data_IF_381386717686
#
_entry.id   IF_381386717686
#
_cell.length_a   1.000
_cell.length_b   1.000
_cell.length_c   1.000
_cell.angle_alpha   90.00
_cell.angle_beta   90.00
_cell.angle_gamma   90.00
#
_symmetry.space_group_name_H-M   'P 1'
#
loop_
_entity.id
_entity.type
_entity.pdbx_description
1 polymer ?
#
# COMPACT_ATOMS: atom_id res chain seq x y z
N UNK A 1 37.92 12.44 -1.06
CA UNK A 1 37.44 11.87 -0.10
C UNK A 1 36.20 12.62 0.68
N UNK A 2 35.39 12.18 0.40
CA UNK A 2 34.19 12.37 1.15
C UNK A 2 34.05 12.04 3.08
N UNK A 3 33.91 12.96 3.63
CA UNK A 3 33.59 12.73 4.86
C UNK A 3 32.17 12.55 5.31
N UNK A 4 31.93 11.34 5.69
CA UNK A 4 30.78 10.66 6.10
C UNK A 4 30.44 11.32 7.77
N UNK A 5 29.62 12.45 7.86
CA UNK A 5 29.58 12.89 9.31
C UNK A 5 28.19 12.33 9.73
N UNK A 6 27.81 11.08 10.60
CA UNK A 6 27.11 10.56 11.56
C UNK A 6 26.48 11.52 12.39
N UNK A 7 25.83 12.18 12.53
CA UNK A 7 24.73 12.85 13.96
C UNK A 7 23.88 12.04 14.97
N UNK A 8 23.90 11.83 15.86
CA UNK A 8 23.32 10.50 16.36
C UNK A 8 22.75 11.12 17.78
N UNK A 9 21.41 11.32 18.45
CA UNK A 9 20.58 12.20 19.27
C UNK A 9 19.95 10.80 20.04
N UNK A 10 20.79 9.85 20.98
CA UNK A 10 20.24 8.72 21.66
C UNK A 10 20.71 8.09 22.97
N UNK A 11 20.13 7.28 23.11
CA UNK A 11 20.53 6.63 24.48
C UNK A 11 22.04 6.24 24.36
N UNK A 12 23.19 6.11 24.61
CA UNK A 12 24.41 6.05 25.20
C UNK A 12 24.13 4.23 24.61
N UNK A 13 23.46 3.27 25.34
CA UNK A 13 23.55 1.82 24.85
C UNK A 13 23.45 1.37 23.35
N UNK A 14 22.81 2.55 22.77
CA UNK A 14 22.60 1.79 21.50
C UNK A 14 23.90 2.36 20.59
N UNK A 15 24.52 3.43 20.98
CA UNK A 15 25.87 3.39 20.22
C UNK A 15 27.09 2.73 20.54
N UNK A 16 27.11 1.97 21.56
CA UNK A 16 28.02 0.98 22.16
C UNK A 16 27.45 -0.75 21.20
N UNK A 17 26.39 -0.92 21.08
CA UNK A 17 25.93 -2.07 20.92
C UNK A 17 25.57 -2.10 19.58
N UNK A 18 25.32 -1.39 18.90
CA UNK A 18 24.44 -1.30 17.34
C UNK A 18 25.46 -0.98 16.42
N UNK A 19 25.83 0.41 17.22
CA UNK A 19 26.93 1.46 16.12
C UNK A 19 27.76 0.39 15.34
N UNK A 20 28.83 -0.25 16.21
CA UNK A 20 29.97 -1.05 15.43
C UNK A 20 29.68 -1.82 13.97
N UNK A 21 28.33 -2.36 14.49
CA UNK A 21 27.65 -3.43 13.38
C UNK A 21 27.34 -2.81 11.95
N UNK A 22 26.80 -1.18 12.05
CA UNK A 22 26.25 -0.77 11.37
C UNK A 22 27.41 -0.13 10.65
N UNK A 23 28.34 0.54 10.96
CA UNK A 23 29.62 0.57 10.33
C UNK A 23 30.26 -0.30 9.67
N UNK A 24 30.38 -1.56 10.36
CA UNK A 24 30.57 -2.82 9.79
C UNK A 24 29.85 -3.03 8.24
N UNK A 25 28.62 -2.94 8.18
CA UNK A 25 27.97 -2.80 6.95
C UNK A 25 28.31 -1.77 6.17
N UNK A 26 28.52 -0.59 6.59
CA UNK A 26 28.81 0.75 5.70
C UNK A 26 30.04 0.56 5.25
N UNK A 27 31.09 0.17 6.02
CA UNK A 27 32.45 -0.54 4.91
C UNK A 27 32.36 -1.16 3.96
N UNK A 28 31.35 -2.43 3.87
CA UNK A 28 31.28 -3.49 2.90
C UNK A 28 30.98 -2.76 1.92
N UNK A 29 29.73 -2.12 1.88
CA UNK A 29 29.05 -0.91 1.08
C UNK A 29 30.07 -0.23 0.35
N UNK A 30 30.75 0.75 1.22
CA UNK A 30 31.78 1.47 -0.03
C UNK A 30 33.22 0.79 -0.46
N UNK A 31 33.17 -0.17 -0.27
CA UNK A 31 34.10 -0.48 -1.52
C UNK A 31 34.45 -1.01 -2.88
N UNK A 32 33.48 -0.60 -3.59
CA UNK A 32 32.68 -0.97 -4.94
C UNK A 32 32.62 0.34 -5.57
N UNK A 33 34.03 0.75 -6.52
CA UNK A 33 34.43 1.55 -7.71
C UNK A 33 34.58 0.75 -8.67
N UNK A 34 33.65 0.34 -9.57
CA UNK A 34 33.88 0.32 -11.14
C UNK A 34 34.11 -1.10 -11.19
N UNK A 35 33.00 -1.81 -11.90
CA UNK A 35 32.71 -2.24 -13.51
C UNK A 35 31.96 -3.08 -13.38
N UNK A 36 31.15 -2.56 -14.60
CA UNK A 36 30.40 -3.45 -15.41
C UNK A 36 29.88 -4.99 -15.60
N UNK A 37 28.38 -4.91 -15.68
CA UNK A 37 28.29 -6.01 -16.29
C UNK A 37 27.21 -6.75 -15.24
N UNK A 38 25.85 -6.44 -15.46
CA UNK A 38 24.97 -7.97 -15.46
C UNK A 38 25.09 -8.65 -14.40
N UNK A 39 23.45 -8.94 -13.93
CA UNK A 39 22.44 -9.92 -13.52
C UNK A 39 22.80 -10.22 -12.03
N UNK A 40 22.20 -9.47 -10.96
CA UNK A 40 21.47 -10.26 -10.13
C UNK A 40 20.17 -10.09 -9.65
N UNK A 41 19.19 -10.70 -10.17
CA UNK A 41 18.15 -11.25 -9.52
C UNK A 41 18.44 -10.64 -7.64
N UNK A 42 17.76 -9.37 -7.66
CA UNK A 42 17.28 -9.40 -6.44
C UNK A 42 15.96 -9.46 -6.51
N UNK A 43 15.49 -11.05 -5.61
CA UNK A 43 14.43 -11.39 -5.22
C UNK A 43 13.68 -10.17 -4.26
N UNK A 44 13.20 -9.48 -5.02
CA UNK A 44 11.84 -8.56 -4.22
C UNK A 44 10.98 -9.20 -5.04
N UNK A 45 9.91 -10.59 -3.79
CA UNK A 45 8.85 -10.44 -4.65
C UNK A 45 8.03 -9.50 -5.01
N UNK A 46 8.17 -8.13 -4.98
CA UNK A 46 7.16 -7.13 -5.23
C UNK A 46 7.48 -6.61 -6.17
N UNK A 47 8.42 -7.42 -7.21
CA UNK A 47 8.68 -6.34 -8.99
C UNK A 47 8.03 -7.45 -9.60
N UNK A 48 7.36 -8.63 -9.09
CA UNK A 48 6.64 -9.43 -10.01
C UNK A 48 5.22 -8.88 -10.61
N UNK A 49 4.92 -7.80 -11.11
CA UNK A 49 3.90 -7.66 -12.10
C UNK A 49 3.95 -6.25 -13.04
N UNK A 50 5.10 -6.07 -13.64
CA UNK A 50 5.32 -5.12 -14.75
C UNK A 50 5.34 -5.85 -16.09
N UNK A 51 4.38 -6.64 -16.36
CA UNK A 51 3.74 -7.46 -17.57
C UNK A 51 2.59 -8.27 -17.27
N UNK A 52 1.68 -7.30 -16.76
CA UNK A 52 -0.21 -7.38 -16.83
C UNK A 52 -0.52 -6.26 -17.47
N UNK A 53 -0.52 -6.48 -18.64
CA UNK A 53 -0.97 -4.76 -19.47
C UNK A 53 -2.79 -4.83 -18.99
N UNK A 54 -2.60 -3.11 -18.59
CA UNK A 54 -3.61 -2.37 -17.74
C UNK A 54 -4.24 -3.23 -16.80
N UNK A 55 -4.00 -3.59 -15.80
CA UNK A 55 -3.95 -4.69 -14.48
C UNK A 55 -4.50 -2.77 -13.82
N UNK A 56 -5.70 -2.73 -13.58
CA UNK A 56 -6.28 -1.74 -12.89
C UNK A 56 -6.01 -1.94 -11.32
N UNK A 57 -4.53 -1.11 -10.79
CA UNK A 57 -4.41 -1.00 -9.40
C UNK A 57 -5.70 -0.29 -8.33
N UNK A 58 -5.05 -0.28 -7.42
CA UNK A 58 -6.27 0.67 -6.40
C UNK A 58 -5.42 1.60 -6.62
N UNK A 59 -4.05 2.19 -7.02
CA UNK A 59 -3.65 3.07 -6.94
C UNK A 59 -4.02 4.10 -8.27
N UNK A 60 -4.27 3.09 -9.72
CA UNK A 60 -5.01 3.60 -10.70
C UNK A 60 -6.53 4.21 -10.66
N UNK A 61 -7.04 3.27 -9.66
CA UNK A 61 -8.69 3.62 -9.23
C UNK A 61 -8.37 4.76 -8.27
N UNK A 62 -8.11 4.67 -7.38
CA UNK A 62 -7.90 6.11 -6.79
C UNK A 62 -7.55 7.67 -7.51
N UNK A 63 -6.56 6.92 -8.33
CA UNK A 63 -6.43 8.49 -9.36
C UNK A 63 -7.70 8.93 -10.00
N UNK A 64 -8.07 8.08 -10.43
CA UNK A 64 -9.29 8.41 -11.44
C UNK A 64 -10.46 8.68 -10.93
N UNK A 65 -10.86 7.95 -9.13
CA UNK A 65 -11.58 8.45 -9.00
C UNK A 65 -11.15 9.88 -8.04
N UNK A 66 -10.01 10.72 -7.96
CA UNK A 66 -10.22 12.07 -7.65
C UNK A 66 -9.71 11.53 -5.92
N UNK A 67 -9.09 10.65 -5.67
CA UNK A 67 -9.55 10.26 -4.25
C UNK A 67 -8.95 11.59 -3.10
N UNK A 68 -9.58 12.17 -2.26
CA UNK A 68 -9.37 13.35 -1.37
C UNK A 68 -9.37 12.76 0.12
N UNK A 69 -10.14 12.09 0.48
CA UNK A 69 -10.52 11.57 1.76
C UNK A 69 -9.93 10.07 2.27
N UNK A 70 -10.18 9.64 3.32
CA UNK A 70 -10.35 8.03 3.61
C UNK A 70 -11.15 7.51 3.11
N UNK A 71 -12.49 7.80 2.85
CA UNK A 71 -13.42 7.18 2.45
C UNK A 71 -13.70 6.85 1.23
N UNK A 72 -12.95 7.89 0.08
CA UNK A 72 -12.47 7.62 -1.04
C UNK A 72 -11.40 6.78 -1.54
N UNK A 73 -10.78 6.84 -0.41
CA UNK A 73 -9.24 5.04 -0.92
C UNK A 73 -10.10 3.88 -0.57
N UNK A 74 -10.82 4.06 0.57
CA UNK A 74 -11.33 2.65 0.93
C UNK A 74 -12.49 1.93 0.10
N UNK A 75 -13.19 3.12 -0.71
CA UNK A 75 -14.06 2.53 -1.65
C UNK A 75 -13.24 2.21 -3.23
N UNK A 76 -12.20 2.63 -3.15
CA UNK A 76 -11.01 2.84 -4.48
C UNK A 76 -10.74 0.98 -4.18
N UNK A 77 -10.28 0.61 -2.64
CA UNK A 77 -9.61 -0.78 -2.58
C UNK A 77 -10.85 -1.32 -2.31
N UNK A 78 -12.04 -1.15 -2.02
CA UNK A 78 -13.31 -2.63 -2.02
C UNK A 78 -13.12 -2.60 -3.39
N UNK A 79 -13.60 -1.64 -4.20
CA UNK A 79 -13.21 -2.29 -5.87
C UNK A 79 -12.55 -2.91 -6.38
N UNK A 80 -11.49 -2.91 -5.87
CA UNK A 80 -10.55 -3.21 -6.00
C UNK A 80 -10.77 -4.78 -5.99
N UNK A 81 -10.66 -5.27 -5.02
CA UNK A 81 -10.97 -6.26 -4.14
C UNK A 81 -12.08 -7.04 -4.63
N UNK A 82 -12.98 -6.61 -5.20
CA UNK A 82 -14.37 -7.31 -5.57
C UNK A 82 -14.28 -7.40 -6.69
N UNK A 83 -14.32 -6.14 -7.34
CA UNK A 83 -14.21 -5.54 -9.04
C UNK A 83 -13.37 -6.53 -9.74
N UNK A 84 -12.09 -6.19 -9.27
CA UNK A 84 -10.73 -6.60 -10.00
C UNK A 84 -10.15 -7.77 -9.81
N UNK A 85 -9.68 -7.98 -8.18
CA UNK A 85 -9.26 -8.98 -7.65
C UNK A 85 -10.89 -10.53 -7.56
N UNK A 86 -11.80 -9.95 -7.88
CA UNK A 86 -13.42 -11.27 -8.36
C UNK A 86 -13.64 -11.52 -6.90
N UNK A 87 -13.24 -11.20 -5.67
CA UNK A 87 -13.77 -11.50 -4.34
C UNK A 87 -15.27 -11.00 -4.19
N UNK A 88 -16.00 -12.05 -3.17
CA UNK A 88 -17.42 -11.30 -2.97
C UNK A 88 -17.61 -10.92 -1.84
N UNK A 89 -16.84 -11.16 -0.67
CA UNK A 89 -16.17 -10.33 0.37
C UNK A 89 -14.73 -9.94 0.57
N UNK A 90 -14.51 -9.03 1.54
CA UNK A 90 -13.14 -8.79 1.87
C UNK A 90 -13.09 -8.89 3.66
N UNK A 91 -11.95 -9.32 4.29
CA UNK A 91 -12.63 -8.73 5.59
C UNK A 91 -11.43 -7.06 5.93
N UNK A 92 -11.54 -6.45 6.79
CA UNK A 92 -11.12 -5.30 7.76
C UNK A 92 -9.37 -5.31 6.98
N UNK A 93 -8.66 -6.58 7.63
CA UNK A 93 -7.41 -6.56 7.55
C UNK A 93 -6.89 -6.33 5.88
N UNK A 94 -7.68 -6.72 4.94
CA UNK A 94 -7.14 -7.27 3.53
C UNK A 94 -7.39 -5.87 2.98
N UNK A 95 -8.86 -5.00 3.43
CA UNK A 95 -9.04 -3.75 3.06
C UNK A 95 -7.41 -2.76 3.31
N UNK A 96 -7.34 -2.82 4.67
CA UNK A 96 -5.84 -2.05 4.63
C UNK A 96 -5.22 -2.36 4.39
N UNK A 97 -4.76 -3.71 3.69
CA UNK A 97 -3.36 -4.17 3.49
C UNK A 97 -3.14 -3.11 1.77
N UNK A 98 -4.96 -3.43 1.31
CA UNK A 98 -4.96 -3.10 -0.04
C UNK A 98 -4.61 -1.81 -0.03
N UNK A 99 -5.51 -0.64 1.22
CA UNK A 99 -5.01 0.51 0.70
C UNK A 99 -3.49 1.21 0.79
N UNK A 100 -3.13 -0.01 2.04
CA UNK A 100 -1.44 0.64 1.88
C UNK A 100 -0.85 0.40 0.55
N UNK A 101 -1.23 -0.73 -0.26
CA UNK A 101 -0.68 -0.74 -2.21
C UNK A 101 -0.83 0.53 -2.62
N UNK A 102 -2.35 1.51 -2.29
CA UNK A 102 -2.12 2.88 -3.19
C UNK A 102 -1.12 4.01 -2.14
N UNK A 103 0.14 3.29 -2.46
CA UNK A 103 1.06 4.78 -1.19
C UNK A 103 1.47 6.20 -1.71
N UNK A 104 0.85 6.29 -2.84
CA UNK A 104 0.49 7.81 -3.03
C UNK A 104 -0.25 8.74 -2.35
N UNK A 105 -2.06 7.87 -2.36
CA UNK A 105 -3.08 8.13 -1.93
C UNK A 105 -3.19 8.08 -0.31
N UNK A 106 -2.33 6.81 0.43
CA UNK A 106 -2.55 6.40 1.59
C UNK A 106 -1.85 7.31 3.01
N UNK A 107 -3.27 7.78 3.76
CA UNK A 107 -2.27 8.22 5.04
C UNK A 107 -2.43 7.44 6.36
N UNK A 108 -1.66 7.62 6.77
CA UNK A 108 -1.76 6.29 8.86
C UNK A 108 -2.71 6.90 9.05
N UNK A 109 -3.54 8.38 9.30
CA UNK A 109 -4.60 8.47 9.97
C UNK A 109 -5.94 7.73 9.53
N UNK A 110 -5.49 7.52 8.07
CA UNK A 110 -6.85 6.92 7.64
C UNK A 110 -7.41 5.84 8.06
N UNK A 111 -6.35 4.87 8.66
CA UNK A 111 -6.40 3.40 9.25
C UNK A 111 -6.92 3.65 10.94
N UNK A 112 -6.33 5.00 11.77
CA UNK A 112 -7.28 5.50 12.75
C UNK A 112 -8.51 5.76 12.81
N UNK A 113 -9.34 6.04 11.63
CA UNK A 113 -10.08 6.72 11.48
C UNK A 113 -10.93 5.66 10.32
N UNK A 114 -10.71 4.59 10.35
CA UNK A 114 -11.48 3.52 9.53
C UNK A 114 -13.03 3.15 9.44
N UNK A 115 -12.83 2.73 11.05
CA UNK A 115 -14.76 2.46 11.81
C UNK A 115 -15.85 3.44 11.18
N UNK A 116 -15.15 4.95 11.47
CA UNK A 116 -15.84 5.98 11.03
C UNK A 116 -16.25 6.09 9.64
N UNK A 117 -15.29 5.78 9.01
CA UNK A 117 -15.11 5.50 7.34
C UNK A 117 -15.96 4.42 6.97
N UNK A 118 -15.75 3.50 7.57
CA UNK A 118 -17.04 2.13 7.02
C UNK A 118 -17.92 2.35 7.20
N UNK A 119 -18.21 2.93 8.87
CA UNK A 119 -20.06 3.68 9.04
C UNK A 119 -20.72 4.63 8.12
N UNK A 120 -19.68 5.38 7.76
CA UNK A 120 -20.23 6.13 6.65
C UNK A 120 -20.40 5.58 5.35
N UNK A 121 -19.30 4.92 4.51
CA UNK A 121 -19.78 4.38 3.58
C UNK A 121 -21.25 3.14 3.19
N UNK A 122 -21.56 2.78 4.69
CA UNK A 122 -22.28 1.84 5.27
C UNK A 122 -23.72 2.37 5.09
N UNK A 123 -23.72 3.36 5.49
CA UNK A 123 -24.85 4.34 6.14
C UNK A 123 -24.62 5.28 4.50
N UNK A 124 -24.14 5.07 3.64
CA UNK A 124 -24.51 5.77 2.10
C UNK A 124 -24.56 4.52 1.32
N UNK A 125 -24.51 3.19 1.87
CA UNK A 125 -24.93 2.04 0.31
C UNK A 125 -24.03 2.47 -0.05
N UNK A 126 -22.65 2.92 -0.13
CA UNK A 126 -21.50 2.09 -0.62
C UNK A 126 -20.87 0.64 -0.25
N UNK A 127 -21.52 0.30 0.63
CA UNK A 127 -20.30 -0.81 1.30
C UNK A 127 -21.54 -1.63 1.89
N UNK A 128 -21.60 -2.79 2.32
CA UNK A 128 -22.46 -3.33 3.53
C UNK A 128 -21.54 -4.34 3.91
N UNK A 129 -22.28 -4.37 5.48
CA UNK A 129 -21.42 -5.22 6.42
C UNK A 129 -21.78 -6.73 6.37
N UNK A 130 -21.80 -7.63 6.22
CA UNK A 130 -21.79 -9.01 5.82
C UNK A 130 -21.67 -9.94 7.14
N UNK A 131 -20.74 -9.46 7.95
CA UNK A 131 -20.68 -10.09 9.31
C UNK A 131 -19.20 -9.38 9.88
N UNK A 132 -18.74 -9.85 11.01
CA UNK A 132 -17.80 -9.38 11.85
C UNK A 132 -16.87 -8.84 11.11
N UNK A 133 -16.18 -7.55 11.37
CA UNK A 133 -15.02 -6.76 9.97
C UNK A 133 -15.10 -7.63 8.74
N UNK A 134 -16.05 -8.25 8.28
CA UNK A 134 -16.33 -8.81 6.82
C UNK A 134 -17.66 -8.15 6.03
N UNK A 135 -17.16 -7.28 5.03
CA UNK A 135 -17.57 -6.41 4.10
C UNK A 135 -17.46 -6.85 2.63
N UNK A 136 -18.43 -6.52 2.03
CA UNK A 136 -18.98 -6.15 0.38
C UNK A 136 -19.82 -5.37 0.06
N UNK A 137 -19.70 -5.21 -1.29
CA UNK A 137 -19.73 -3.75 -2.14
C UNK A 137 -21.35 -4.38 -2.75
N UNK A 138 -22.20 -3.25 -2.58
CA UNK A 138 -23.68 -3.51 -3.63
C UNK A 138 -23.70 -3.78 -5.10
N UNK A 139 -24.46 -4.70 -5.42
CA UNK A 139 -24.27 -4.89 -6.87
C UNK A 139 -24.34 -3.64 -7.73
N UNK A 140 -24.78 -2.87 -7.55
CA UNK A 140 -25.13 -1.25 -8.08
C UNK A 140 -24.47 -0.57 -8.39
N UNK A 141 -23.82 -0.56 -7.09
CA UNK A 141 -22.08 0.46 -6.72
C UNK A 141 -20.93 -0.44 -7.44
N UNK A 142 -21.19 -1.60 -7.32
CA UNK A 142 -20.09 -2.27 -8.10
C UNK A 142 -20.06 -2.17 -9.61
N UNK A 143 -21.72 -2.16 -10.13
CA UNK A 143 -21.80 -2.27 -11.35
C UNK A 143 -21.24 -0.52 -12.25
N UNK A 144 -21.82 0.63 -11.20
CA UNK A 144 -21.29 2.03 -11.93
C UNK A 144 -20.31 2.08 -11.83
N UNK A 145 -18.99 1.21 -11.23
CA UNK A 145 -17.76 1.33 -10.65
C UNK A 145 -17.05 0.42 -12.10
N UNK A 146 -17.69 -1.07 -12.23
CA UNK A 146 -17.47 -1.13 -13.26
C UNK A 146 -17.45 -0.46 -14.70
N UNK A 147 -19.05 -0.03 -14.77
CA UNK A 147 -18.78 0.82 -16.08
C UNK A 147 -17.94 1.74 -16.51
N UNK A 148 -17.98 2.47 -15.23
CA UNK A 148 -16.92 3.78 -15.34
C UNK A 148 -15.42 3.32 -15.41
N UNK A 149 -14.78 2.10 -14.66
CA UNK A 149 -13.51 1.66 -15.38
C UNK A 149 -13.32 0.68 -16.84
N UNK A 150 -14.70 0.45 -17.37
CA UNK A 150 -14.49 -0.34 -18.48
C UNK A 150 -14.31 -1.80 -18.42
N UNK A 151 -14.94 -2.39 -17.21
CA UNK A 151 -14.45 -3.53 -17.08
C UNK A 151 -16.06 -4.50 -16.46
#
# INVERSE_FOLDING_TARGET
>A
MGLLEIEYEGEEEFLKNELPDLLGTVKELGGVTESRDHRTSSDDPRSLDSNRGNQLSTSVIASKLTCKQGADLIEAAAFYLIGVSKKETFSRDELIREMRSAKAFFKKSYVNNLSNYLKQLISGQRLNEVGTDVFSMPHDVLKQMKDRFGI
#
